data_IF_751466558103
#
_entry.id   IF_751466558103
#
_cell.length_a   1.000
_cell.length_b   1.000
_cell.length_c   1.000
_cell.angle_alpha   90.00
_cell.angle_beta   90.00
_cell.angle_gamma   90.00
#
_symmetry.space_group_name_H-M   'P 1'
#
loop_
_entity.id
_entity.type
_entity.pdbx_description
1 polymer ?
#
# COMPACT_ATOMS: atom_id res chain seq x y z
N UNK A 1 6.88 -13.97 -6.47
CA UNK A 1 6.30 -14.62 -6.56
C UNK A 1 5.31 -13.91 -8.02
N UNK A 2 5.62 -14.38 -8.80
CA UNK A 2 4.94 -13.81 -10.14
C UNK A 2 3.32 -13.83 -9.91
N UNK A 3 2.32 -12.68 -9.78
CA UNK A 3 0.89 -12.63 -9.93
C UNK A 3 0.47 -11.67 -11.29
N UNK A 4 -0.02 -12.66 -12.22
CA UNK A 4 -0.26 -12.57 -13.61
C UNK A 4 -1.28 -10.89 -13.77
N UNK A 5 -1.56 -10.99 -14.84
CA UNK A 5 -2.40 -9.72 -15.04
C UNK A 5 -3.81 -10.41 -15.35
N UNK A 6 -3.89 -11.53 -15.41
CA UNK A 6 -5.53 -12.44 -15.65
C UNK A 6 -5.49 -12.32 -14.19
N UNK A 7 -4.91 -12.35 -12.95
CA UNK A 7 -5.14 -11.89 -11.49
C UNK A 7 -5.49 -10.70 -11.28
N UNK A 8 -5.75 -9.79 -12.10
CA UNK A 8 -5.27 -8.32 -11.67
C UNK A 8 -4.30 -7.82 -10.77
N UNK A 9 -3.08 -8.54 -11.08
CA UNK A 9 -1.56 -8.34 -10.35
C UNK A 9 -1.75 -8.93 -8.90
N UNK A 10 -2.40 -9.36 -8.36
CA UNK A 10 -3.10 -9.57 -7.07
C UNK A 10 -2.11 -10.85 -6.44
N UNK A 11 -2.03 -11.08 -5.56
CA UNK A 11 -1.63 -11.97 -4.68
C UNK A 11 -2.94 -13.05 -4.62
N UNK A 12 -3.17 -14.36 -4.89
CA UNK A 12 -3.79 -15.52 -4.68
C UNK A 12 -3.83 -15.51 -3.14
N UNK A 13 -4.76 -16.33 -2.55
CA UNK A 13 -4.22 -16.97 -1.29
C UNK A 13 -3.88 -18.64 -1.79
N UNK A 14 -3.57 -19.43 -2.52
CA UNK A 14 -3.14 -20.38 -3.42
C UNK A 14 -1.62 -20.09 -3.63
N UNK A 15 -1.44 -19.00 -4.31
CA UNK A 15 0.08 -18.45 -4.60
C UNK A 15 0.97 -18.13 -3.80
N UNK A 16 0.31 -17.39 -2.40
CA UNK A 16 0.23 -17.39 -1.27
C UNK A 16 0.79 -18.79 -0.29
N UNK A 17 0.21 -19.26 -0.42
CA UNK A 17 0.05 -20.98 0.65
C UNK A 17 1.48 -21.69 -0.28
N UNK A 18 1.69 -21.70 -1.26
CA UNK A 18 2.49 -22.25 -2.14
C UNK A 18 3.71 -21.89 -1.90
N UNK A 19 4.14 -20.31 -2.08
CA UNK A 19 5.34 -19.53 -1.50
C UNK A 19 5.61 -19.81 -0.44
N UNK A 20 5.03 -19.90 0.62
CA UNK A 20 5.29 -20.01 2.13
C UNK A 20 6.07 -21.19 2.59
N UNK A 21 7.65 -20.97 3.03
CA UNK A 21 8.27 -22.54 3.14
C UNK A 21 8.65 -22.02 4.75
N UNK A 22 9.21 -22.69 5.63
CA UNK A 22 9.95 -22.86 7.20
C UNK A 22 11.04 -21.31 6.96
N UNK A 23 11.67 -21.01 5.91
CA UNK A 23 12.11 -20.08 6.07
C UNK A 23 11.78 -18.45 6.06
N UNK A 24 10.35 -18.58 5.44
CA UNK A 24 9.45 -17.04 4.89
C UNK A 24 9.88 -16.41 6.65
N UNK A 25 9.54 -15.18 5.99
CA UNK A 25 9.58 -14.46 7.66
C UNK A 25 9.02 -13.49 7.35
N UNK A 26 8.80 -12.40 6.01
CA UNK A 26 7.99 -11.61 5.90
C UNK A 26 6.98 -11.70 4.81
N UNK A 27 5.52 -11.59 4.44
CA UNK A 27 5.01 -11.10 3.58
C UNK A 27 4.62 -10.24 3.35
N UNK A 28 4.92 -9.13 2.04
CA UNK A 28 4.93 -7.58 1.81
C UNK A 28 3.50 -7.70 0.87
N UNK A 29 2.94 -6.62 1.60
CA UNK A 29 2.11 -6.47 0.42
C UNK A 29 1.81 -4.80 -0.04
N UNK A 30 2.08 -4.60 -0.69
CA UNK A 30 1.83 -2.85 -1.11
C UNK A 30 0.45 -2.81 -1.81
N UNK A 31 -0.31 -1.83 -1.31
CA UNK A 31 -1.93 -1.49 -1.59
C UNK A 31 -2.18 -0.24 -1.71
N UNK A 32 -2.60 0.40 -2.63
CA UNK A 32 -2.55 0.23 -4.18
C UNK A 32 -1.27 -0.26 -4.33
N UNK A 33 -1.46 -0.93 -5.48
CA UNK A 33 0.40 -1.35 -6.00
C UNK A 33 0.97 -0.38 -6.53
N UNK A 34 2.66 -0.69 -6.63
CA UNK A 34 3.17 0.16 -7.31
C UNK A 34 3.90 -1.46 -7.99
N UNK A 35 4.18 -1.32 -9.15
CA UNK A 35 3.75 -0.45 -10.48
C UNK A 35 2.03 -0.88 -10.88
N UNK A 36 1.24 -1.72 -10.16
CA UNK A 36 0.13 -2.54 -11.52
C UNK A 36 -0.70 -1.37 -10.94
N UNK A 37 -0.73 -0.21 -9.51
CA UNK A 37 -2.33 0.13 -9.68
C UNK A 37 -3.20 -0.73 -8.73
N UNK A 38 -3.00 -2.32 -8.43
CA UNK A 38 -3.71 -3.12 -8.04
C UNK A 38 -4.39 -2.69 -6.17
N UNK A 39 -5.57 -3.10 -5.82
CA UNK A 39 -6.09 -2.55 -4.52
C UNK A 39 -6.66 -4.63 -4.26
N UNK A 40 -6.48 -4.62 -3.03
CA UNK A 40 -7.09 -5.45 -2.62
C UNK A 40 -9.09 -5.34 -1.89
N UNK A 41 -9.80 -6.45 -1.74
CA UNK A 41 -10.84 -5.99 -1.50
C UNK A 41 -10.43 -6.52 0.18
N UNK A 42 -11.68 -6.35 0.69
CA UNK A 42 -11.42 -6.60 2.28
C UNK A 42 -12.02 -7.90 1.99
N UNK A 43 -12.38 -8.76 1.33
CA UNK A 43 -12.48 -10.12 0.85
C UNK A 43 -11.22 -10.81 0.29
N UNK A 44 -10.78 -10.42 -0.69
CA UNK A 44 -8.95 -10.33 -1.17
C UNK A 44 -8.18 -10.45 0.07
N UNK A 45 -8.15 -9.65 1.15
CA UNK A 45 -7.44 -9.92 2.47
C UNK A 45 -7.72 -10.30 3.33
N UNK A 46 -9.14 -11.06 3.94
CA UNK A 46 -9.31 -12.30 4.38
C UNK A 46 -9.00 -13.40 4.42
N UNK A 47 -9.09 -13.38 2.18
CA UNK A 47 -8.54 -14.88 2.06
C UNK A 47 -7.07 -15.00 2.50
N UNK A 48 -5.79 -13.42 2.53
CA UNK A 48 -4.57 -13.94 2.32
C UNK A 48 -4.84 -14.08 3.78
N UNK A 49 -5.49 -13.79 5.11
CA UNK A 49 -5.08 -13.69 5.96
C UNK A 49 -5.81 -14.98 6.63
N UNK A 50 -6.77 -15.59 6.24
CA UNK A 50 -6.79 -17.07 6.32
C UNK A 50 -5.42 -17.87 6.12
N UNK A 51 -4.89 -17.83 4.95
CA UNK A 51 -3.88 -18.68 4.75
C UNK A 51 -2.26 -18.01 5.75
N UNK A 52 -2.04 -16.91 6.01
CA UNK A 52 -1.19 -16.08 6.86
C UNK A 52 -1.54 -17.01 8.94
N UNK A 53 -3.07 -16.73 8.71
CA UNK A 53 -3.58 -17.22 10.27
C UNK A 53 -2.47 -18.94 10.17
N UNK A 54 -2.47 -19.67 9.70
CA UNK A 54 -1.70 -21.21 9.46
C UNK A 54 -0.39 -21.18 9.47
N UNK A 55 0.33 -20.19 9.18
CA UNK A 55 1.93 -19.87 9.17
C UNK A 55 2.05 -18.43 9.90
N UNK A 56 2.50 -19.17 11.61
CA UNK A 56 2.53 -17.96 12.42
C UNK A 56 3.49 -17.20 12.35
N UNK A 57 4.45 -17.99 12.08
CA UNK A 57 6.13 -17.91 11.80
C UNK A 57 6.19 -16.79 11.03
N UNK A 58 5.11 -16.12 9.97
CA UNK A 58 5.20 -15.13 9.13
C UNK A 58 4.68 -13.65 9.73
N UNK A 59 5.40 -12.95 9.51
CA UNK A 59 5.26 -11.60 9.73
C UNK A 59 4.74 -10.41 8.55
N UNK A 60 3.56 -9.51 8.61
CA UNK A 60 3.19 -9.09 7.23
C UNK A 60 3.61 -7.35 7.83
N UNK A 61 4.03 -7.22 6.51
CA UNK A 61 4.18 -5.94 6.52
C UNK A 61 3.35 -4.84 5.05
N UNK A 62 2.60 -4.50 5.91
CA UNK A 62 1.30 -3.37 4.57
C UNK A 62 1.87 -2.60 4.43
N UNK A 63 2.31 -1.76 3.39
CA UNK A 63 2.66 -0.84 2.70
C UNK A 63 1.56 -0.15 1.98
N UNK A 64 0.56 1.12 2.79
CA UNK A 64 -0.63 1.62 2.47
C UNK A 64 -0.35 2.77 2.07
N UNK A 65 0.93 3.15 1.66
CA UNK A 65 1.36 4.59 1.07
C UNK A 65 0.72 5.25 0.42
N UNK A 66 -0.39 4.62 -0.33
CA UNK A 66 -1.27 5.30 -1.80
C UNK A 66 -2.63 4.79 -1.25
N UNK A 67 -2.94 5.02 0.19
CA UNK A 67 -4.18 4.59 0.77
C UNK A 67 -5.58 5.81 0.32
N UNK A 68 -5.15 6.90 -0.41
CA UNK A 68 -5.80 7.81 -0.31
C UNK A 68 -6.07 7.76 -2.04
N UNK A 69 -5.39 7.51 -2.60
CA UNK A 69 -5.29 7.62 -4.12
C UNK A 69 -5.92 6.65 -4.71
N UNK A 70 -7.17 6.47 -4.88
CA UNK A 70 -8.03 5.41 -5.13
C UNK A 70 -9.17 6.20 -6.27
N UNK A 71 -9.39 5.21 -7.13
CA UNK A 71 -10.20 5.28 -8.65
C UNK A 71 -12.21 4.78 -8.15
N UNK A 72 -12.72 5.20 -9.20
CA UNK A 72 -13.99 5.08 -9.48
C UNK A 72 -15.22 5.01 -8.15
N UNK A 73 -14.44 5.89 -7.13
CA UNK A 73 -15.44 6.06 -5.78
C UNK A 73 -14.72 5.31 -4.60
N UNK A 74 -13.85 4.27 -4.61
CA UNK A 74 -13.44 2.66 -3.85
C UNK A 74 -13.20 3.07 -2.30
N UNK A 75 -13.33 2.29 -1.52
CA UNK A 75 -12.73 3.02 -0.42
C UNK A 75 -11.72 1.98 0.07
N UNK A 76 -10.84 2.52 0.43
CA UNK A 76 -9.65 1.52 0.86
C UNK A 76 -9.67 1.07 2.04
N UNK A 77 -9.26 -0.48 2.31
CA UNK A 77 -9.38 -1.43 3.62
C UNK A 77 -7.92 -1.75 3.71
N UNK A 78 -7.51 -1.49 4.68
CA UNK A 78 -6.02 -1.61 5.76
C UNK A 78 -6.05 -3.21 6.10
N UNK A 79 -5.20 -3.69 5.51
CA UNK A 79 -4.08 -4.95 6.10
C UNK A 79 -5.32 -4.92 7.63
N UNK A 80 -4.75 -4.58 8.63
CA UNK A 80 -5.47 -4.57 9.95
C UNK A 80 -6.69 -4.50 10.48
N UNK A 81 -7.28 -3.87 9.82
CA UNK A 81 -8.75 -3.91 9.53
C UNK A 81 -9.41 -4.59 9.11
N UNK A 82 -8.66 -5.12 7.79
CA UNK A 82 -9.21 -6.68 7.27
C UNK A 82 -8.97 -7.82 7.84
N UNK A 83 -8.05 -7.74 8.73
CA UNK A 83 -7.23 -9.10 9.42
C UNK A 83 -7.10 -8.80 10.68
N UNK A 84 -7.89 -8.08 12.08
CA UNK A 84 -7.61 -7.84 13.07
C UNK A 84 -6.65 -8.70 14.63
N UNK A 85 -6.88 -10.14 13.87
CA UNK A 85 -6.60 -11.95 14.79
C UNK A 85 -5.01 -11.66 13.88
N UNK A 86 -4.42 -10.71 12.92
CA UNK A 86 -3.10 -10.95 12.44
C UNK A 86 -2.27 -9.21 13.19
N UNK A 87 -2.78 -8.88 14.09
CA UNK A 87 -2.08 -7.32 14.61
C UNK A 87 -1.16 -7.37 15.23
N UNK A 88 -0.57 -8.80 15.72
CA UNK A 88 0.42 -8.76 16.99
C UNK A 88 1.78 -9.42 15.88
N UNK A 89 1.54 -9.16 14.64
CA UNK A 89 2.53 -9.45 13.76
C UNK A 89 2.32 -8.81 11.97
N UNK A 90 1.52 -7.43 12.32
CA UNK A 90 1.37 -6.91 10.91
C UNK A 90 1.78 -5.87 11.53
N UNK A 91 2.84 -5.20 10.63
CA UNK A 91 3.65 -3.69 10.15
C UNK A 91 2.84 -2.70 9.19
N UNK A 92 2.23 -2.23 9.68
CA UNK A 92 1.56 -0.97 8.97
C UNK A 92 2.32 0.15 8.68
N UNK A 93 2.72 0.32 7.13
CA UNK A 93 3.43 1.44 7.03
C UNK A 93 3.06 2.54 5.75
N UNK A 94 2.81 3.49 6.13
CA UNK A 94 2.05 4.71 5.65
C UNK A 94 2.67 5.73 5.82
N UNK A 95 2.29 7.42 4.94
CA UNK A 95 3.61 8.60 5.13
C UNK A 95 2.50 9.73 4.34
N UNK A 96 3.45 11.02 4.65
CA UNK A 96 2.29 11.99 4.09
C UNK A 96 3.00 12.18 2.63
N UNK A 97 3.80 11.57 2.07
CA UNK A 97 4.74 11.70 0.49
C UNK A 97 3.78 11.79 -0.38
N UNK A 98 2.42 11.02 -0.63
CA UNK A 98 1.93 10.60 -1.94
C UNK A 98 0.56 11.44 -2.11
N UNK A 99 -0.22 10.88 -0.48
CA UNK A 99 -1.18 11.49 -0.50
C UNK A 99 -1.50 13.50 -0.26
N UNK A 100 -0.55 13.77 0.49
CA UNK A 100 -0.37 15.18 0.51
C UNK A 100 1.04 15.92 -0.10
N UNK A 101 1.40 15.29 -1.61
CA UNK A 101 2.58 15.95 -2.13
C UNK A 101 3.88 15.94 -1.58
N UNK A 102 3.85 15.74 -0.47
CA UNK A 102 4.81 15.67 0.45
C UNK A 102 6.35 15.27 0.33
N UNK A 103 6.44 14.95 -1.11
CA UNK A 103 7.94 14.06 -1.40
C UNK A 103 9.33 14.56 -1.08
N UNK A 104 9.63 15.83 -0.83
CA UNK A 104 10.32 16.59 -0.45
C UNK A 104 10.60 16.50 1.11
N UNK A 105 9.68 16.21 2.09
CA UNK A 105 9.93 16.54 3.33
C UNK A 105 9.95 15.38 4.14
N UNK A 106 10.42 14.03 3.64
CA UNK A 106 10.73 12.91 3.76
C UNK A 106 10.35 12.04 5.26
N UNK A 107 9.20 12.27 5.43
CA UNK A 107 8.35 11.98 6.50
C UNK A 107 7.54 10.40 6.06
N UNK A 108 7.73 9.57 6.78
CA UNK A 108 6.90 8.56 6.89
C UNK A 108 6.87 7.56 8.15
N UNK A 109 5.68 6.87 8.39
CA UNK A 109 5.39 6.23 9.38
C UNK A 109 4.93 5.06 9.88
N UNK A 110 5.04 4.31 11.23
CA UNK A 110 4.47 2.90 10.42
C UNK A 110 3.90 2.82 11.89
N UNK A 111 3.20 1.70 11.98
CA UNK A 111 2.14 1.16 13.46
C UNK A 111 1.56 -0.39 13.08
N UNK A 112 2.56 -1.13 14.40
CA UNK A 112 2.54 -2.12 14.80
C UNK A 112 2.94 -2.86 15.48
N UNK A 113 3.50 -4.17 15.97
CA UNK A 113 3.69 -4.47 17.43
C UNK A 113 4.48 -3.68 18.15
N UNK A 114 4.52 -3.62 19.75
CA UNK A 114 5.41 -2.32 20.63
C UNK A 114 6.98 -3.05 20.24
N UNK A 115 7.39 -5.21 20.29
CA UNK A 115 8.50 -5.55 19.88
C UNK A 115 9.37 -4.78 19.30
N UNK A 116 8.58 -4.91 17.68
CA UNK A 116 9.24 -4.62 16.55
C UNK A 116 9.44 -3.26 16.41
N UNK A 117 8.36 -2.32 16.51
CA UNK A 117 8.60 -0.26 16.72
C UNK A 117 9.81 -0.30 17.58
N UNK A 118 9.92 -0.95 19.17
CA UNK A 118 10.99 -0.84 19.84
C UNK A 118 12.40 -1.01 18.99
N UNK A 119 12.49 -2.19 18.28
CA UNK A 119 13.94 -2.69 17.64
C UNK A 119 14.13 -1.16 16.32
N UNK A 120 13.04 -1.28 15.69
CA UNK A 120 13.24 -0.29 14.27
C UNK A 120 13.72 1.10 15.25
N UNK A 121 13.04 1.61 16.32
CA UNK A 121 13.41 2.98 16.71
C UNK A 121 15.09 2.65 17.39
N UNK A 122 15.39 1.23 17.45
CA UNK A 122 16.98 1.50 18.05
C UNK A 122 17.78 1.08 17.22
N UNK A 123 17.07 0.80 15.78
CA UNK A 123 18.26 1.15 14.36
C UNK A 123 18.27 2.78 13.91
N UNK A 124 17.13 3.15 14.06
CA UNK A 124 16.68 4.60 13.69
C UNK A 124 17.33 5.82 14.37
N UNK A 125 17.30 5.14 15.76
CA UNK A 125 18.51 6.16 16.70
C UNK A 125 19.85 6.27 16.13
N UNK A 126 20.60 4.90 15.38
CA UNK A 126 21.38 5.25 15.22
C UNK A 126 21.68 5.22 13.21
N UNK A 127 21.02 5.82 12.72
CA UNK A 127 20.78 5.50 11.04
C UNK A 127 21.12 7.27 10.65
N UNK A 128 19.67 8.00 12.13
CA UNK A 128 19.53 9.45 11.76
C UNK A 128 19.04 10.15 12.73
N UNK A 129 18.52 9.43 13.83
CA UNK A 129 18.32 9.97 15.33
C UNK A 129 17.47 10.56 15.24
N UNK A 130 16.53 11.32 14.61
CA UNK A 130 15.20 11.59 14.00
C UNK A 130 15.08 12.03 13.19
N UNK A 131 13.63 12.62 12.63
CA UNK A 131 13.18 13.30 11.65
C UNK A 131 12.68 14.77 11.66
N UNK A 132 12.99 15.15 10.83
CA UNK A 132 13.13 16.89 10.28
C UNK A 132 11.67 17.27 11.43
N UNK A 133 12.23 18.12 12.11
CA UNK A 133 11.21 18.79 12.79
C UNK A 133 10.11 19.33 12.57
N UNK A 134 10.74 20.86 11.70
CA UNK A 134 10.09 20.96 10.81
C UNK A 134 8.99 20.50 9.85
N UNK A 135 9.58 19.09 9.06
CA UNK A 135 8.26 18.19 8.30
C UNK A 135 7.52 17.11 9.33
N UNK A 136 7.99 16.97 10.56
CA UNK A 136 7.12 16.61 11.82
C UNK A 136 5.84 17.43 11.93
N UNK A 137 6.08 18.57 12.13
CA UNK A 137 5.06 19.65 12.09
C UNK A 137 4.08 20.41 10.91
N UNK A 138 5.11 19.97 9.60
CA UNK A 138 4.14 19.97 8.98
C UNK A 138 3.10 18.84 8.71
N UNK A 139 3.75 17.40 8.95
CA UNK A 139 3.02 16.48 8.63
C UNK A 139 1.77 16.59 9.92
N UNK A 140 1.76 16.89 10.95
CA UNK A 140 0.41 17.11 11.90
C UNK A 140 -0.23 18.25 11.62
N UNK A 141 0.32 19.16 11.09
CA UNK A 141 -0.65 19.92 10.10
C UNK A 141 -1.71 19.29 8.72
N UNK A 142 -0.85 18.12 8.08
CA UNK A 142 -1.66 17.37 7.10
C UNK A 142 -2.42 17.16 7.41
N UNK A 143 -2.23 15.72 8.59
CA UNK A 143 -3.04 14.89 9.20
C UNK A 143 -4.47 15.71 9.73
N UNK A 144 -3.83 16.59 9.91
CA UNK A 144 -5.47 17.01 11.41
C UNK A 144 -5.86 18.17 10.92
N UNK A 145 -5.56 18.32 9.26
CA UNK A 145 -6.47 20.05 8.69
C UNK A 145 -7.26 19.03 8.04
N UNK A 146 -7.59 20.24 6.90
CA UNK A 146 -8.92 19.43 6.21
C UNK A 146 -8.50 18.65 4.96
N UNK A 147 -9.35 17.83 4.64
CA UNK A 147 -8.81 16.52 3.53
C UNK A 147 -9.49 17.41 1.56
N UNK A 148 -9.80 18.49 1.81
CA UNK A 148 -10.16 18.72 0.36
C UNK A 148 -9.43 18.88 -0.33
N UNK A 149 -8.03 18.97 -0.65
CA UNK A 149 -6.49 19.06 -1.30
C UNK A 149 -6.31 17.41 -1.52
N UNK A 150 -6.58 16.83 -0.84
CA UNK A 150 -6.23 14.84 -1.38
C UNK A 150 -7.53 14.60 -2.14
N UNK A 151 -8.80 14.93 -1.54
CA UNK A 151 -10.11 14.74 -2.24
C UNK A 151 -9.27 15.40 -4.52
N UNK A 152 -9.45 17.16 -4.03
CA UNK A 152 -9.38 17.34 -5.39
C UNK A 152 -7.48 16.78 -6.47
N UNK A 153 -6.68 15.82 -5.57
CA UNK A 153 -5.97 15.69 -6.35
C UNK A 153 -5.91 14.52 -6.69
N UNK A 154 -7.24 13.96 -5.88
CA UNK A 154 -7.80 12.15 -6.48
C UNK A 154 -8.45 12.19 -7.78
N UNK A 155 -9.32 13.33 -7.82
CA UNK A 155 -10.15 13.28 -9.22
C UNK A 155 -9.18 14.14 -10.23
N UNK A 156 -7.92 14.97 -9.78
CA UNK A 156 -6.94 15.24 -11.00
C UNK A 156 -6.40 13.33 -11.65
N UNK A 157 -5.96 13.20 -10.74
CA UNK A 157 -5.40 11.75 -11.16
C UNK A 157 -6.06 10.60 -11.49
N UNK A 158 -7.56 10.68 -11.18
CA UNK A 158 -8.25 9.67 -11.69
C UNK A 158 -8.67 10.21 -13.25
N UNK A 159 -8.73 11.51 -13.60
CA UNK A 159 -8.92 11.83 -15.16
C UNK A 159 -7.91 12.15 -16.01
N UNK A 160 -6.57 11.87 -15.43
CA UNK A 160 -5.51 11.25 -16.08
C UNK A 160 -4.64 9.71 -16.03
N UNK A 161 -5.74 9.30 -15.29
CA UNK A 161 -5.63 8.09 -15.62
C UNK A 161 -6.22 7.37 -16.77
N UNK A 162 -7.62 8.32 -16.86
CA UNK A 162 -8.91 7.77 -18.25
C UNK A 162 -8.13 8.25 -19.01
N UNK A 163 -7.49 9.67 -19.32
CA UNK A 163 -6.80 9.36 -20.78
C UNK A 163 -5.47 9.18 -21.21
N UNK A 164 -4.98 8.32 -20.39
CA UNK A 164 -4.12 7.17 -20.59
C UNK A 164 -4.85 5.61 -20.87
N UNK A 165 -5.74 5.34 -20.26
CA UNK A 165 -5.81 4.29 -20.33
C UNK A 165 -6.64 4.15 -21.68
N UNK A 166 -7.63 5.06 -22.32
CA UNK A 166 -8.38 5.55 -23.21
C UNK A 166 -7.43 5.69 -24.61
N UNK A 167 -6.37 6.21 -23.80
CA UNK A 167 -5.16 6.27 -25.11
C UNK A 167 -4.56 4.96 -25.51
N UNK A 168 -4.25 4.44 -24.46
CA UNK A 168 -3.34 2.89 -25.04
C UNK A 168 -4.37 1.91 -25.61
N UNK A 169 -6.25 1.89 -25.25
CA UNK A 169 -6.74 1.09 -25.48
C UNK A 169 -7.01 1.01 -27.01
N UNK A 170 -6.67 2.60 -28.09
CA UNK A 170 -6.27 2.85 -29.16
C UNK A 170 -5.00 2.08 -29.76
N UNK A 171 -4.14 1.73 -29.51
CA UNK A 171 -2.48 1.46 -30.03
C UNK A 171 -2.83 -0.23 -29.78
N UNK A 172 -2.44 -0.96 -31.43
CA UNK A 172 -3.15 -1.78 -31.66
C UNK A 172 -1.64 -2.38 -30.72
N UNK A 173 -1.95 -4.12 -29.98
CA UNK A 173 -0.65 -4.83 -29.49
C UNK A 173 -0.70 -3.91 -28.32
N UNK A 174 -1.14 -3.31 -27.72
CA UNK A 174 -1.05 -2.66 -25.94
C UNK A 174 -2.50 -3.21 -25.47
N UNK A 175 -2.11 -3.97 -24.67
CA UNK A 175 -3.13 -3.98 -23.41
C UNK A 175 -2.81 -3.01 -21.75
N UNK A 176 -4.07 -2.66 -21.36
CA UNK A 176 -4.19 -1.74 -19.86
C UNK A 176 -5.01 -2.21 -19.08
N UNK A 177 -5.53 -2.83 -18.30
CA UNK A 177 -6.28 -3.34 -17.35
C UNK A 177 -6.34 -1.50 -16.41
N UNK A 178 -7.49 -1.02 -16.24
CA UNK A 178 -7.12 0.31 -15.05
C UNK A 178 -6.68 -0.15 -14.39
N UNK A 179 -5.98 1.07 -13.53
CA UNK A 179 -5.55 0.76 -12.20
C UNK A 179 -6.35 1.03 -11.34
N UNK A 180 -6.75 0.99 -9.91
CA UNK A 180 -7.68 1.01 -9.33
C UNK A 180 -7.28 2.06 -8.54
N UNK A 181 -5.99 1.91 -8.05
CA UNK A 181 -5.32 3.46 -7.26
C UNK A 181 -3.73 3.51 -8.23
N UNK A 182 -3.57 4.39 -6.87
CA UNK A 182 -1.78 4.65 -7.03
C UNK A 182 -2.02 6.27 -8.23
N UNK A 183 -0.62 6.07 -9.27
CA UNK A 183 -0.47 6.90 -10.42
C UNK A 183 -0.11 6.12 -11.47
N UNK A 184 0.34 4.98 -11.62
CA UNK A 184 1.05 4.18 -12.82
C UNK A 184 0.40 3.73 -13.48
N UNK A 185 0.51 3.24 -14.64
CA UNK A 185 0.21 2.03 -15.64
C UNK A 185 1.49 1.20 -15.87
N UNK A 186 0.77 -0.04 -15.57
CA UNK A 186 1.53 -0.88 -16.08
C UNK A 186 0.81 -1.56 -17.58
N UNK A 187 1.73 -1.24 -18.34
CA UNK A 187 1.36 -1.79 -19.78
C UNK A 187 1.93 -2.90 -20.15
N UNK A 188 1.22 -3.90 -20.18
CA UNK A 188 1.60 -5.42 -20.66
C UNK A 188 0.58 -6.16 -21.35
#
# INVERSE_FOLDING_TARGET
IECPETSGFRLTPELLEKAITPRTKWLFLNMPGNPSGAIYSQSDLRALGAVLARHPQVLVLSDEIYEHILFDGRDFVSFGKACPELRDRTLIVNGVSKSYAMTGWRVGYAAGPAPLTRAMAIIQSQSCTSVCSIAQAATVAALNGPQDEVARFRQAFEARRDLVVDGIRRINGLTLSPPEGAFYAYIG
#
